data_IF_702919510089
#
_entry.id   IF_702919510089
#
_cell.length_a   1.000
_cell.length_b   1.000
_cell.length_c   1.000
_cell.angle_alpha   90.00
_cell.angle_beta   90.00
_cell.angle_gamma   90.00
#
_symmetry.space_group_name_H-M   'P 1'
#
loop_
_entity.id
_entity.type
_entity.pdbx_description
1 polymer ?
#
# COMPACT_ATOMS: atom_id res chain seq x y z
N UNK A 1 -17.99 15.72 -1.56
CA UNK A 1 -16.23 14.71 -1.39
C UNK A 1 -15.36 14.63 -0.55
N UNK A 2 -15.08 13.26 -0.15
CA UNK A 2 -13.97 13.27 0.90
C UNK A 2 -12.73 12.95 0.46
N UNK A 3 -11.71 14.04 0.95
CA UNK A 3 -10.70 13.50 0.69
C UNK A 3 -9.67 12.75 1.82
N UNK A 4 -9.35 11.42 2.03
CA UNK A 4 -8.81 10.94 3.54
C UNK A 4 -7.37 11.23 3.02
N UNK A 5 -6.27 11.70 3.77
CA UNK A 5 -5.04 11.40 4.15
C UNK A 5 -4.84 10.33 5.69
N UNK A 6 -3.71 9.49 5.10
CA UNK A 6 -3.19 8.35 6.17
C UNK A 6 -1.60 8.77 6.12
N UNK A 7 -1.73 9.44 7.55
CA UNK A 7 0.24 9.74 7.48
C UNK A 7 1.38 8.55 7.61
N UNK A 8 1.79 8.09 8.20
CA UNK A 8 3.20 7.33 8.30
C UNK A 8 3.15 6.52 9.83
N UNK A 9 1.95 7.36 10.50
CA UNK A 9 1.67 6.97 11.71
C UNK A 9 0.56 5.98 11.89
N UNK A 10 0.20 5.98 10.56
CA UNK A 10 -1.36 5.40 10.26
C UNK A 10 -2.47 6.09 10.98
N UNK A 11 -2.41 7.12 10.93
CA UNK A 11 -3.31 8.51 11.23
C UNK A 11 -4.71 8.53 10.21
N UNK A 12 -6.10 8.58 10.43
CA UNK A 12 -6.36 9.16 9.13
C UNK A 12 -6.50 10.69 9.60
N UNK A 13 -6.63 11.43 8.37
CA UNK A 13 -7.22 12.68 8.10
C UNK A 13 -8.37 13.16 7.46
N UNK A 14 -9.13 14.45 7.44
CA UNK A 14 -10.11 14.73 6.37
C UNK A 14 -9.32 16.02 5.90
N UNK A 15 -9.17 15.82 4.40
CA UNK A 15 -8.62 17.35 4.07
C UNK A 15 -9.93 17.58 3.38
N UNK A 16 -10.17 19.02 3.33
CA UNK A 16 -10.44 20.28 2.46
C UNK A 16 -10.28 19.79 1.09
N UNK A 17 -11.16 19.83 0.27
CA UNK A 17 -11.09 19.81 -1.09
C UNK A 17 -10.72 21.51 -1.79
N UNK A 18 -10.44 22.22 -1.14
CA UNK A 18 -9.47 23.38 -1.57
C UNK A 18 -7.76 23.48 -1.47
N UNK A 19 -7.40 22.06 -0.29
CA UNK A 19 -6.51 22.05 0.61
C UNK A 19 -5.94 20.82 -0.45
N UNK A 20 -6.05 20.08 -1.40
CA UNK A 20 -5.84 19.11 -2.13
C UNK A 20 -5.08 19.94 -3.39
N UNK A 21 -3.44 20.33 -2.62
CA UNK A 21 -2.65 20.84 -3.57
C UNK A 21 -1.20 20.94 -2.37
N UNK A 22 0.07 20.43 -3.83
CA UNK A 22 0.96 20.53 -3.01
C UNK A 22 1.86 21.33 -1.86
N UNK A 23 1.23 22.75 -1.92
CA UNK A 23 1.83 23.53 -1.18
C UNK A 23 1.34 23.30 0.54
N UNK A 24 -0.09 23.21 0.21
CA UNK A 24 -0.31 22.08 1.26
C UNK A 24 0.18 20.97 1.89
N UNK A 25 0.51 20.22 1.09
CA UNK A 25 0.95 19.09 1.82
C UNK A 25 2.28 18.92 2.27
N UNK A 26 3.08 19.93 1.35
CA UNK A 26 4.50 20.42 1.85
C UNK A 26 4.30 20.96 3.31
N UNK A 27 3.14 21.53 3.80
CA UNK A 27 3.31 21.89 5.31
C UNK A 27 2.25 21.12 6.25
N UNK A 28 2.11 19.97 5.26
CA UNK A 28 0.68 19.17 6.24
C UNK A 28 1.03 18.95 8.19
N UNK A 29 2.62 18.66 8.08
CA UNK A 29 3.10 18.29 9.63
C UNK A 29 2.40 19.53 10.70
N UNK A 30 2.82 20.47 10.10
CA UNK A 30 2.65 21.48 11.21
C UNK A 30 0.91 22.14 11.18
N UNK A 31 0.11 21.71 10.34
CA UNK A 31 -1.32 21.38 10.31
C UNK A 31 -1.82 21.50 11.63
N UNK A 32 -1.72 20.26 12.55
CA UNK A 32 -2.03 19.77 13.46
C UNK A 32 -3.46 19.62 13.50
N UNK A 33 -3.60 18.60 12.49
CA UNK A 33 -4.97 18.08 12.06
C UNK A 33 -5.30 17.19 13.05
N UNK A 34 -7.24 16.92 13.56
CA UNK A 34 -6.93 16.12 14.48
C UNK A 34 -7.16 14.83 13.55
N UNK A 35 -6.57 14.06 14.44
CA UNK A 35 -7.03 12.54 13.54
C UNK A 35 -8.25 11.92 14.09
N UNK A 36 -8.62 10.95 13.00
CA UNK A 36 -10.10 10.37 13.04
C UNK A 36 -9.44 8.71 13.07
N UNK A 37 -10.56 7.85 13.47
CA UNK A 37 -10.52 6.64 13.69
C UNK A 37 -11.25 5.76 12.96
N UNK A 38 -10.55 5.20 12.22
CA UNK A 38 -11.16 4.15 10.84
C UNK A 38 -12.17 2.87 11.92
N UNK A 39 -13.07 2.96 11.78
CA UNK A 39 -14.55 2.14 12.44
C UNK A 39 -15.74 1.86 11.34
N UNK A 40 -16.59 0.69 12.00
CA UNK A 40 -17.72 0.12 10.83
C UNK A 40 -18.26 1.36 10.08
N UNK A 41 -18.26 0.75 8.64
CA UNK A 41 -18.87 1.98 7.72
C UNK A 41 -18.16 3.36 7.58
N UNK A 42 -16.99 4.18 8.44
CA UNK A 42 -16.29 5.04 8.10
C UNK A 42 -15.27 5.23 8.72
N UNK A 43 -15.40 7.07 9.52
CA UNK A 43 -14.55 7.63 10.02
C UNK A 43 -15.31 7.74 11.53
N UNK A 44 -14.53 7.66 12.67
CA UNK A 44 -15.00 8.42 13.76
C UNK A 44 -13.99 9.54 14.66
N UNK A 45 -15.13 10.67 14.43
CA UNK A 45 -14.10 11.90 14.99
C UNK A 45 -15.01 12.13 16.84
N UNK A 46 -14.49 11.93 17.52
CA UNK A 46 -14.88 12.48 19.08
C UNK A 46 -15.09 14.06 18.92
N UNK A 47 -16.31 14.06 20.09
CA UNK A 47 -16.72 15.51 20.15
C UNK A 47 -17.15 15.43 21.58
N UNK A 48 -17.61 16.74 21.75
CA UNK A 48 -17.59 16.75 23.30
C UNK A 48 -19.26 15.89 24.01
N UNK A 49 -19.73 16.32 22.57
CA UNK A 49 -21.50 15.41 22.44
C UNK A 49 -21.04 13.79 22.45
N UNK A 50 -20.19 13.56 22.27
CA UNK A 50 -19.53 12.00 22.24
C UNK A 50 -19.13 11.74 20.66
N UNK A 51 -19.28 9.93 20.43
CA UNK A 51 -18.36 9.77 19.50
C UNK A 51 -19.25 10.27 18.17
N UNK A 52 -19.35 10.61 17.08
CA UNK A 52 -19.78 10.79 15.63
C UNK A 52 -19.32 9.77 14.84
N UNK A 53 -19.96 9.37 13.77
CA UNK A 53 -19.48 8.61 12.60
C UNK A 53 -19.73 9.42 11.56
N UNK A 54 -18.70 9.63 10.88
CA UNK A 54 -18.34 10.55 9.30
C UNK A 54 -18.82 8.98 8.34
N UNK A 55 -19.53 8.48 7.77
CA UNK A 55 -19.98 7.38 7.01
C UNK A 55 -19.37 8.07 5.55
N UNK A 56 -18.42 6.61 5.21
CA UNK A 56 -18.04 6.92 4.10
C UNK A 56 -18.94 6.52 2.60
N UNK A 57 -18.76 6.86 1.71
CA UNK A 57 -19.11 6.65 0.47
C UNK A 57 -18.37 5.30 -0.21
N UNK A 58 -18.13 5.12 -1.64
CA UNK A 58 -17.27 4.29 -1.90
C UNK A 58 -16.21 4.93 -1.96
N UNK A 59 -15.22 4.26 -1.38
CA UNK A 59 -13.65 4.91 -1.41
C UNK A 59 -12.65 4.36 -2.73
N UNK A 60 -11.57 5.64 -3.00
CA UNK A 60 -10.86 4.60 -4.19
C UNK A 60 -9.46 4.92 -3.39
N UNK A 61 -9.01 4.12 -2.80
CA UNK A 61 -7.59 3.51 -2.56
C UNK A 61 -6.80 3.96 -3.94
N UNK A 62 -6.08 4.95 -2.94
CA UNK A 62 -4.73 5.45 -4.22
C UNK A 62 -3.43 5.24 -3.50
N UNK A 63 -3.38 4.50 -2.27
CA UNK A 63 -1.79 4.40 -1.66
C UNK A 63 -1.36 3.76 -2.27
N UNK A 64 -0.20 3.95 -3.08
CA UNK A 64 1.15 3.09 -3.98
C UNK A 64 1.72 2.38 -2.18
N UNK A 65 2.30 1.04 -2.82
CA UNK A 65 3.08 0.49 -2.25
C UNK A 65 2.42 0.13 -0.83
N UNK A 66 3.33 -0.21 -0.04
CA UNK A 66 3.28 -0.29 1.50
C UNK A 66 1.84 0.74 1.79
N UNK A 67 1.20 -0.83 2.96
CA UNK A 67 -0.41 0.01 3.15
C UNK A 67 -1.57 -0.28 2.17
N UNK A 68 -1.45 0.05 0.98
CA UNK A 68 -2.14 0.32 0.17
C UNK A 68 -2.11 -0.86 -1.00
N UNK A 69 -0.90 -1.51 -1.22
CA UNK A 69 -1.14 -2.61 -2.52
C UNK A 69 -0.36 -3.55 -1.50
N UNK A 70 -0.07 -3.88 -0.57
CA UNK A 70 0.21 -5.09 0.54
C UNK A 70 -1.27 -5.68 1.29
N UNK A 71 -2.29 -5.39 1.26
CA UNK A 71 -3.50 -5.91 1.45
C UNK A 71 -3.19 -5.44 2.92
N UNK A 72 -2.94 -4.41 3.34
CA UNK A 72 -3.58 -4.04 5.05
C UNK A 72 -4.75 -2.90 4.85
N UNK A 73 -4.87 -2.07 3.92
CA UNK A 73 -6.21 -1.14 3.57
C UNK A 73 -7.02 -2.11 3.07
N UNK A 74 -6.76 -3.29 2.01
CA UNK A 74 -7.90 -4.19 1.40
C UNK A 74 -8.48 -4.61 3.18
N UNK A 75 -7.50 -5.40 3.55
CA UNK A 75 -8.41 -5.78 5.03
C UNK A 75 -8.98 -5.09 5.97
N UNK A 76 -8.30 -3.80 6.24
CA UNK A 76 -9.19 -2.95 7.15
C UNK A 76 -10.59 -2.34 6.49
N UNK A 77 -10.20 -2.42 5.12
CA UNK A 77 -11.71 -1.89 4.74
C UNK A 77 -12.81 -2.57 4.55
N UNK A 78 -12.42 -3.60 4.36
CA UNK A 78 -13.42 -5.54 4.31
C UNK A 78 -13.92 -5.52 5.86
N UNK A 79 -12.90 -5.33 6.50
CA UNK A 79 -13.14 -5.35 8.17
C UNK A 79 -14.34 -4.63 8.65
N UNK A 80 -14.34 -3.15 8.15
CA UNK A 80 -14.95 -2.16 8.60
C UNK A 80 -16.24 -2.04 7.67
N UNK A 81 -16.44 -2.90 6.79
CA UNK A 81 -17.66 -3.10 6.17
C UNK A 81 -17.60 -1.67 4.83
N UNK A 82 -16.68 -0.91 4.59
CA UNK A 82 -16.23 0.20 3.72
C UNK A 82 -15.67 0.08 2.26
N UNK A 83 -17.22 0.19 1.74
CA UNK A 83 -17.19 -0.08 -0.18
C UNK A 83 -16.12 0.43 -0.26
N UNK A 84 -14.88 -0.06 -1.18
CA UNK A 84 -13.69 0.22 -2.03
C UNK A 84 -13.34 -0.11 -3.56
N UNK A 85 -13.02 1.00 -4.08
CA UNK A 85 -12.66 0.65 -5.71
C UNK A 85 -10.72 0.11 -5.31
N UNK A 86 -10.05 -0.91 -5.49
CA UNK A 86 -8.77 -1.38 -5.23
C UNK A 86 -9.09 -2.41 -4.92
N UNK A 87 -7.31 -2.84 -4.92
CA UNK A 87 -7.30 -4.54 -4.91
C UNK A 87 -7.69 -5.35 -3.65
N UNK A 88 -8.12 -6.56 -3.98
CA UNK A 88 -8.40 -7.09 -2.26
C UNK A 88 -7.47 -8.09 -2.01
N UNK A 89 -7.70 -8.53 -0.51
CA UNK A 89 -6.24 -9.28 0.01
C UNK A 89 -5.78 -10.17 -0.71
N UNK A 90 -6.06 -11.25 -1.61
CA UNK A 90 -5.42 -11.63 -2.01
C UNK A 90 -4.75 -11.00 -3.60
N UNK A 91 -5.33 -10.56 -3.81
CA UNK A 91 -4.86 -9.55 -5.41
C UNK A 91 -3.58 -9.07 -5.03
N UNK A 92 -3.68 -8.28 -3.82
CA UNK A 92 -2.62 -7.56 -3.54
C UNK A 92 -1.61 -8.17 -2.58
N UNK A 93 -1.64 -9.66 -1.71
CA UNK A 93 -0.40 -10.24 -1.45
C UNK A 93 0.09 -10.95 -2.85
N UNK A 94 -0.68 -11.54 -3.93
CA UNK A 94 0.13 -11.83 -5.01
C UNK A 94 0.76 -10.66 -5.94
N UNK A 95 0.27 -9.99 -6.41
CA UNK A 95 0.85 -8.54 -7.00
C UNK A 95 2.29 -7.61 -6.13
N UNK A 96 1.69 -7.82 -4.69
CA UNK A 96 2.87 -6.46 -4.23
C UNK A 96 3.96 -7.58 -4.26
N UNK A 97 4.15 -8.74 -4.03
CA UNK A 97 5.22 -9.66 -4.08
C UNK A 97 5.72 -10.60 -5.25
N UNK A 98 6.45 -10.04 -5.62
CA UNK A 98 7.33 -10.26 -7.35
C UNK A 98 7.66 -11.70 -7.10
N UNK A 99 7.81 -12.56 -6.27
CA UNK A 99 8.32 -14.00 -6.06
C UNK A 99 6.62 -14.79 -6.40
N UNK A 100 5.71 -14.06 -5.20
CA UNK A 100 4.23 -14.86 -5.59
C UNK A 100 3.95 -14.20 -6.69
N UNK A 101 3.95 -13.34 -7.62
CA UNK A 101 3.36 -13.47 -8.73
C UNK A 101 4.11 -13.68 -9.66
N UNK A 102 5.72 -13.90 -9.85
CA UNK A 102 6.38 -15.14 -10.64
C UNK A 102 5.34 -16.88 -10.69
N UNK A 103 5.06 -17.34 -8.88
CA UNK A 103 4.55 -18.50 -9.01
C UNK A 103 3.14 -18.43 -9.26
N UNK A 104 2.72 -17.20 -9.27
CA UNK A 104 1.36 -17.44 -9.62
C UNK A 104 1.35 -17.32 -11.67
N UNK A 105 1.98 -16.21 -11.98
CA UNK A 105 2.19 -16.49 -13.47
C UNK A 105 2.73 -17.93 -13.96
N UNK A 106 3.44 -18.75 -13.11
CA UNK A 106 3.88 -19.85 -13.82
C UNK A 106 2.95 -21.17 -13.94
N UNK A 107 2.32 -21.01 -12.57
CA UNK A 107 0.91 -21.93 -12.40
C UNK A 107 -0.08 -21.31 -13.71
N UNK A 108 -0.13 -20.01 -14.06
CA UNK A 108 -1.09 -19.71 -15.04
C UNK A 108 -0.64 -19.99 -16.39
N UNK A 109 0.76 -20.56 -16.81
CA UNK A 109 1.40 -20.44 -18.30
C UNK A 109 2.00 -19.44 -18.20
N UNK A 110 2.11 -18.31 -17.98
CA UNK A 110 2.52 -17.29 -18.07
C UNK A 110 3.66 -16.92 -17.91
N UNK A 111 4.55 -16.43 -19.30
CA UNK A 111 5.94 -16.36 -19.45
C UNK A 111 6.44 -15.40 -18.68
N UNK A 112 7.44 -15.67 -18.05
CA UNK A 112 8.79 -14.65 -16.97
C UNK A 112 9.94 -15.18 -17.36
N UNK A 113 10.83 -14.05 -17.03
CA UNK A 113 12.51 -14.42 -16.43
C UNK A 113 12.49 -15.32 -15.58
N UNK A 114 13.05 -16.02 -15.52
CA UNK A 114 14.04 -16.84 -14.40
C UNK A 114 15.16 -15.82 -14.03
N UNK A 115 14.89 -16.26 -12.22
CA UNK A 115 15.09 -15.44 -11.40
C UNK A 115 16.21 -15.98 -10.23
N UNK A 116 16.64 -15.32 -9.54
CA UNK A 116 17.02 -15.57 -7.72
C UNK A 116 16.81 -15.15 -7.11
N UNK A 117 16.23 -15.79 -5.73
CA UNK A 117 15.25 -15.18 -4.80
C UNK A 117 16.57 -14.87 -3.51
N UNK A 118 16.95 -13.64 -3.00
CA UNK A 118 18.03 -13.34 -2.10
C UNK A 118 17.46 -12.80 -0.09
N UNK A 119 18.12 -12.88 0.33
CA UNK A 119 17.69 -12.97 1.96
C UNK A 119 19.15 -12.43 2.48
N UNK A 120 18.77 -11.27 3.78
CA UNK A 120 20.34 -11.35 4.39
C UNK A 120 21.41 -12.63 4.60
N UNK A 121 20.68 -13.20 4.73
CA UNK A 121 21.56 -14.56 5.19
C UNK A 121 22.07 -15.47 3.76
N UNK A 122 21.80 -15.21 3.01
CA UNK A 122 22.57 -15.90 1.49
C UNK A 122 22.65 -14.95 0.29
N UNK A 123 22.50 -13.36 0.71
CA UNK A 123 22.76 -12.71 -0.52
C UNK A 123 24.40 -12.62 -0.51
N UNK A 124 25.25 -12.84 0.55
CA UNK A 124 26.75 -13.00 0.15
C UNK A 124 27.57 -14.10 -0.79
N UNK A 125 26.49 -15.01 -1.28
CA UNK A 125 26.55 -16.27 -1.44
C UNK A 125 26.08 -15.83 -3.00
N UNK A 126 25.39 -14.96 -3.25
CA UNK A 126 24.72 -14.81 -4.86
C UNK A 126 25.51 -14.80 -6.05
N UNK A 127 26.61 -14.56 -6.38
CA UNK A 127 27.13 -15.57 -7.67
C UNK A 127 26.94 -16.51 -7.45
N UNK A 128 27.26 -17.16 -6.62
CA UNK A 128 27.52 -18.79 -6.45
C UNK A 128 25.82 -19.64 -6.94
N UNK A 129 24.77 -18.35 -6.49
CA UNK A 129 23.21 -19.07 -6.31
C UNK A 129 22.80 -18.59 -7.99
N UNK A 130 23.87 -17.88 -8.84
CA UNK A 130 22.88 -17.41 -10.34
C UNK A 130 23.00 -18.90 -10.97
N UNK A 131 22.56 -18.97 -11.87
CA UNK A 131 22.39 -20.14 -13.11
C UNK A 131 22.20 -19.22 -14.31
N UNK A 132 22.63 -18.41 -14.81
CA UNK A 132 22.45 -17.43 -15.78
C UNK A 132 23.96 -16.32 -15.82
N UNK A 133 23.90 -16.20 -16.70
CA UNK A 133 24.92 -14.66 -17.38
C UNK A 133 24.75 -13.63 -17.48
N UNK A 134 25.77 -12.55 -16.51
CA UNK A 134 25.22 -11.46 -17.08
C UNK A 134 25.14 -10.40 -18.60
N UNK A 135 24.71 -9.32 -18.40
CA UNK A 135 23.92 -8.67 -17.34
C UNK A 135 23.25 -9.15 -16.61
N UNK A 136 23.03 -8.12 -15.50
CA UNK A 136 21.66 -8.72 -13.91
C UNK A 136 21.02 -7.55 -13.85
N UNK A 137 20.24 -7.44 -14.08
CA UNK A 137 18.78 -6.38 -13.06
C UNK A 137 18.59 -6.70 -11.86
N UNK A 138 19.07 -6.16 -10.88
CA UNK A 138 18.84 -6.47 -9.32
C UNK A 138 17.64 -5.63 -8.99
N UNK A 139 16.48 -5.98 -8.44
CA UNK A 139 15.44 -4.93 -8.10
C UNK A 139 14.80 -5.98 -6.48
N UNK A 140 14.53 -4.79 -5.77
CA UNK A 140 13.48 -5.46 -4.68
C UNK A 140 12.56 -6.67 -4.80
N UNK A 141 11.88 -7.37 -4.04
CA UNK A 141 11.16 -8.12 -4.37
C UNK A 141 9.73 -7.19 -3.80
N UNK A 142 9.59 -6.35 -2.88
CA UNK A 142 8.64 -5.87 -2.85
C UNK A 142 8.30 -4.05 -2.50
N UNK A 143 9.13 -3.86 -3.55
CA UNK A 143 9.20 -1.77 -4.06
C UNK A 143 8.25 -2.15 -5.24
N UNK A 144 7.82 -0.56 -5.50
CA UNK A 144 7.81 -0.18 -6.97
C UNK A 144 8.10 0.97 -7.24
N UNK A 145 7.40 1.70 -8.33
CA UNK A 145 8.64 2.87 -8.13
C UNK A 145 9.88 2.76 -8.83
N UNK A 146 10.38 2.01 -9.57
CA UNK A 146 11.90 2.06 -9.97
C UNK A 146 12.93 1.94 -8.37
N UNK A 147 12.36 2.06 -7.49
CA UNK A 147 13.65 1.68 -6.15
C UNK A 147 14.08 0.86 -6.22
N UNK A 148 14.99 1.22 -6.12
CA UNK A 148 16.25 0.26 -6.16
C UNK A 148 16.47 -0.78 -7.00
N UNK A 149 16.26 -0.40 -7.93
CA UNK A 149 16.93 -1.02 -9.41
C UNK A 149 17.88 -0.63 -9.93
N UNK A 150 18.75 -1.83 -10.27
CA UNK A 150 20.33 -1.53 -10.95
C UNK A 150 20.81 -2.64 -11.62
#
# INVERSE_FOLDING_TARGET
>A
KHFIFLDENHHFYLIEASNMHSKYFAQIKEKKLPPLILTHNGLLKNSFLGAKIIELPLVINLVHGGDGEDGKLASLLEFYRIAFIGPRVEASVLSYNKYLTKLYAKDLGVKTLDHVLLNEKNRANALNLMNFNFPFIIKPNSAGSSLGVS
#
